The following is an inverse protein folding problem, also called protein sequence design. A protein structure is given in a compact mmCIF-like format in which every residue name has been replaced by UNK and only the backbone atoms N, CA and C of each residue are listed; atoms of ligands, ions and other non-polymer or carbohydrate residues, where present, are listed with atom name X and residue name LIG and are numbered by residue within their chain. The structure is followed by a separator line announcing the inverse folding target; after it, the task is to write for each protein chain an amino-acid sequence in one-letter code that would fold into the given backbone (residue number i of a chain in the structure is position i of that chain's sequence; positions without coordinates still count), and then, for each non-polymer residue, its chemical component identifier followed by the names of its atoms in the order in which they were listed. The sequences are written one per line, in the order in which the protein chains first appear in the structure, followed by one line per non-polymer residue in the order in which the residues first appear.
data_IF_101736240871
#
_entry.id   IF_101736240871
#
_cell.length_a   1.000
_cell.length_b   1.000
_cell.length_c   1.000
_cell.angle_alpha   90.00
_cell.angle_beta   90.00
_cell.angle_gamma   90.00
#
_symmetry.space_group_name_H-M   'P 1'
#
loop_
_entity.id
_entity.type
_entity.pdbx_description
1 polymer ?
#
# COMPACT_ATOMS: atom_id res chain seq x y z
N UNK A 1 -19.25 17.58 3.55
CA UNK A 1 -20.39 17.86 4.55
C UNK A 1 -19.74 18.83 6.08
N UNK A 2 -19.17 18.08 6.57
CA UNK A 2 -18.43 18.44 7.67
C UNK A 2 -17.88 19.39 7.87
N UNK A 3 -16.68 19.72 6.60
CA UNK A 3 -15.63 20.70 6.36
C UNK A 3 -16.06 21.64 5.98
N UNK A 4 -17.38 21.76 4.92
CA UNK A 4 -17.73 22.47 4.88
C UNK A 4 -18.81 23.53 5.93
N UNK A 5 -19.24 22.59 6.82
CA UNK A 5 -20.10 23.02 7.65
C UNK A 5 -19.29 23.98 9.15
N UNK A 6 -18.27 23.75 9.10
CA UNK A 6 -16.77 23.83 10.21
C UNK A 6 -15.84 25.02 9.53
N UNK A 7 -15.73 25.28 8.15
CA UNK A 7 -15.15 26.08 7.06
C UNK A 7 -15.86 27.08 7.37
N UNK A 8 -17.48 26.95 7.13
CA UNK A 8 -18.34 28.43 7.00
C UNK A 8 -18.58 29.04 5.34
N UNK A 9 -17.27 28.93 4.82
CA UNK A 9 -17.71 28.96 3.19
C UNK A 9 -17.57 27.54 2.43
N UNK A 10 -18.20 27.57 1.02
CA UNK A 10 -17.94 26.47 -0.13
C UNK A 10 -16.36 26.63 -0.28
N UNK A 11 -16.31 25.31 -0.35
CA UNK A 11 -14.86 24.80 -0.75
C UNK A 11 -15.06 24.61 -2.04
N UNK A 12 -14.50 25.31 -2.84
CA UNK A 12 -14.45 24.98 -4.67
C UNK A 12 -12.53 24.40 -4.83
N UNK A 13 -11.87 25.34 -4.50
CA UNK A 13 -10.17 24.68 -4.50
C UNK A 13 -9.56 24.60 -3.43
N UNK A 14 -8.77 23.53 -3.55
CA UNK A 14 -7.87 22.83 -2.28
C UNK A 14 -6.43 23.15 -2.88
N UNK A 15 -5.68 23.18 -2.23
CA UNK A 15 -4.02 23.65 -2.56
C UNK A 15 -3.37 22.03 -2.83
N UNK A 16 -3.67 21.24 -2.49
CA UNK A 16 -3.40 19.64 -2.28
C UNK A 16 -4.01 18.93 -1.82
N UNK A 17 -3.83 17.33 -1.85
CA UNK A 17 -4.72 16.46 -0.83
C UNK A 17 -3.75 15.24 -0.40
N UNK A 18 -3.90 14.62 0.09
CA UNK A 18 -3.35 13.21 0.83
C UNK A 18 -4.11 12.14 0.79
N UNK A 19 -3.65 10.84 1.08
CA UNK A 19 -4.55 10.10 1.90
C UNK A 19 -3.62 9.14 2.91
N UNK A 20 -4.19 9.10 3.70
CA UNK A 20 -3.87 7.76 4.67
C UNK A 20 -4.51 7.06 4.94
N UNK A 21 -4.49 5.67 5.11
CA UNK A 21 -5.27 4.59 5.64
C UNK A 21 -4.41 3.73 6.32
N UNK A 22 -5.42 2.44 6.58
CA UNK A 22 -4.64 1.45 7.38
C UNK A 22 -3.35 1.04 5.89
N UNK A 23 -2.38 0.24 6.82
CA UNK A 23 -1.54 -0.46 5.96
C UNK A 23 -1.49 -2.08 5.53
N UNK A 24 -1.19 -2.35 4.49
CA UNK A 24 -1.16 -3.81 4.78
C UNK A 24 -2.55 -4.62 4.21
N UNK A 25 -3.06 -5.56 4.36
CA UNK A 25 -3.83 -6.16 3.56
C UNK A 25 -4.12 -6.84 2.44
N UNK A 26 -5.14 -7.32 1.48
CA UNK A 26 -4.75 -7.89 0.20
C UNK A 26 -6.30 -6.87 -0.44
N UNK A 27 -6.51 -5.97 -1.24
CA UNK A 27 -7.72 -6.03 -2.53
C UNK A 27 -7.15 -6.50 -3.79
N UNK A 28 -7.20 -7.68 -4.58
CA UNK A 28 -7.01 -7.72 -5.79
C UNK A 28 -8.20 -7.46 -6.53
N UNK A 29 -7.70 -7.26 -7.74
CA UNK A 29 -9.02 -6.36 -9.23
C UNK A 29 -8.62 -7.54 -9.69
N UNK A 30 -9.09 -7.81 -11.05
CA UNK A 30 -9.02 -7.84 -12.56
C UNK A 30 -9.07 -7.00 -13.49
N UNK A 31 -8.88 -7.16 -14.73
CA UNK A 31 -8.59 -6.17 -15.94
C UNK A 31 -9.58 -5.23 -16.08
N UNK A 32 -10.86 -5.42 -15.53
CA UNK A 32 -12.02 -4.77 -15.89
C UNK A 32 -12.17 -4.08 -14.45
N UNK A 33 -10.91 -3.84 -13.45
CA UNK A 33 -11.17 -3.03 -12.25
C UNK A 33 -12.17 -3.77 -10.98
N UNK A 34 -13.00 -4.87 -11.19
CA UNK A 34 -13.48 -5.93 -10.73
C UNK A 34 -12.90 -6.12 -9.24
N UNK A 35 -12.92 -6.06 -7.94
CA UNK A 35 -12.71 -6.44 -6.80
C UNK A 35 -13.41 -7.81 -6.68
N UNK A 36 -12.31 -8.98 -6.94
CA UNK A 36 -12.01 -10.37 -7.02
C UNK A 36 -12.73 -10.76 -5.61
N UNK A 37 -11.95 -11.03 -5.03
CA UNK A 37 -12.53 -11.18 -3.17
C UNK A 37 -12.52 -10.29 -2.48
N UNK A 38 -13.57 -9.77 -1.55
CA UNK A 38 -13.63 -9.26 -0.51
C UNK A 38 -12.15 -8.60 0.38
N UNK A 39 -11.96 -7.47 0.90
CA UNK A 39 -10.86 -6.96 1.46
C UNK A 39 -10.58 -7.73 2.46
N UNK A 40 -9.44 -7.91 2.55
CA UNK A 40 -8.53 -8.79 3.64
C UNK A 40 -7.62 -7.59 4.17
N UNK A 41 -7.73 -7.43 5.71
CA UNK A 41 -7.19 -6.04 6.19
C UNK A 41 -6.45 -6.85 6.77
N UNK A 42 -5.36 -6.19 7.38
CA UNK A 42 -4.14 -6.49 8.50
C UNK A 42 -4.59 -6.85 9.77
N UNK A 43 -5.90 -7.21 9.58
CA UNK A 43 -6.19 -8.37 11.12
C UNK A 43 -6.43 -9.93 10.70
N UNK A 44 -6.25 -9.93 9.19
CA UNK A 44 -6.43 -11.30 8.92
C UNK A 44 -4.78 -11.96 9.18
N UNK A 45 -5.25 -13.22 9.43
CA UNK A 45 -3.90 -13.33 10.16
C UNK A 45 -3.49 -15.08 9.33
N UNK A 46 -4.65 -15.46 8.38
CA UNK A 46 -4.79 -16.74 7.60
C UNK A 46 -3.12 -17.07 6.76
N UNK A 47 -2.77 -16.47 6.96
CA UNK A 47 -0.95 -16.38 6.13
C UNK A 47 0.28 -17.06 6.69
N UNK A 48 -0.24 -17.93 7.76
CA UNK A 48 1.30 -18.41 8.45
C UNK A 48 1.95 -19.40 7.46
N UNK A 49 1.41 -20.19 6.96
CA UNK A 49 2.15 -21.13 6.00
C UNK A 49 3.16 -20.50 4.53
N UNK A 50 2.24 -19.31 4.11
CA UNK A 50 3.21 -18.07 3.84
C UNK A 50 4.25 -17.55 3.71
N UNK A 51 4.21 -16.74 5.19
CA UNK A 51 4.84 -16.21 5.54
C UNK A 51 6.21 -17.54 6.18
N UNK A 52 5.97 -18.59 6.70
CA UNK A 52 7.16 -19.23 6.86
C UNK A 52 7.53 -20.21 5.40
N UNK A 53 7.26 -19.55 4.74
CA UNK A 53 7.92 -19.97 3.10
C UNK A 53 8.68 -18.66 2.91
N UNK A 54 7.75 -17.43 3.23
CA UNK A 54 8.63 -16.02 2.73
C UNK A 54 9.51 -15.69 3.11
N UNK A 55 9.51 -15.99 4.35
CA UNK A 55 11.02 -15.07 5.50
C UNK A 55 11.87 -15.77 5.35
N UNK A 56 12.18 -17.17 5.14
CA UNK A 56 13.49 -17.35 4.62
C UNK A 56 13.93 -17.30 3.30
N UNK A 57 13.07 -17.54 2.46
CA UNK A 57 12.78 -16.98 1.00
C UNK A 57 13.83 -15.81 0.87
N UNK A 58 13.19 -14.82 1.71
CA UNK A 58 13.68 -13.30 0.88
C UNK A 58 14.78 -13.03 2.29
N UNK A 59 14.87 -13.60 3.16
CA UNK A 59 15.99 -13.49 4.00
C UNK A 59 15.46 -12.10 4.87
N UNK A 60 14.08 -11.93 5.25
CA UNK A 60 13.83 -10.85 5.97
C UNK A 60 12.20 -11.07 6.85
N UNK A 61 12.23 -10.61 7.86
CA UNK A 61 10.45 -11.36 8.17
C UNK A 61 9.17 -10.59 7.25
N UNK A 62 8.23 -11.26 6.80
CA UNK A 62 7.49 -10.84 6.14
C UNK A 62 6.33 -11.39 7.60
N UNK A 63 5.61 -10.61 7.64
CA UNK A 63 4.53 -10.44 8.48
C UNK A 63 3.41 -10.87 8.16
N UNK A 64 2.46 -11.63 8.82
CA UNK A 64 1.28 -12.42 8.23
C UNK A 64 0.69 -10.97 7.65
N UNK A 65 0.42 -10.20 8.06
CA UNK A 65 -0.34 -9.09 6.89
C UNK A 65 -0.42 -8.39 6.45
N UNK A 66 0.92 -9.06 5.76
CA UNK A 66 1.94 -8.26 4.23
C UNK A 66 0.85 -8.67 2.92
N UNK A 67 0.90 -7.89 2.14
CA UNK A 67 -0.04 -8.30 1.10
C UNK A 67 0.53 -9.02 0.34
N UNK A 68 1.68 -9.22 0.10
CA UNK A 68 2.49 -10.60 -0.73
C UNK A 68 2.21 -12.29 -0.11
N UNK A 69 2.07 -11.97 1.60
CA UNK A 69 1.85 -13.08 2.30
C UNK A 69 0.51 -13.54 1.86
N UNK A 70 -0.90 -12.40 1.70
CA UNK A 70 -1.66 -13.20 1.30
C UNK A 70 -1.99 -13.35 -0.10
N UNK A 71 -0.96 -13.09 -0.97
CA UNK A 71 -1.57 -13.14 -2.29
C UNK A 71 -0.75 -14.67 -2.23
N UNK A 72 0.69 -15.10 -1.79
CA UNK A 72 1.11 -15.99 -1.32
C UNK A 72 0.27 -17.34 -0.86
N UNK A 73 -0.66 -16.92 0.24
CA UNK A 73 -1.32 -17.73 1.15
C UNK A 73 -2.52 -18.48 0.16
N UNK A 74 -3.31 -17.26 -0.82
CA UNK A 74 -4.14 -17.50 -1.80
C UNK A 74 -3.50 -18.10 -2.72
N UNK A 75 -2.27 -18.27 -3.32
CA UNK A 75 -1.69 -19.05 -3.88
C UNK A 75 -1.48 -20.51 -3.81
N UNK A 76 -1.60 -21.04 -2.27
CA UNK A 76 -1.18 -22.31 -1.34
C UNK A 76 -2.21 -22.76 -1.11
N UNK A 77 -3.51 -21.72 -1.11
CA UNK A 77 -4.91 -22.50 -0.97
C UNK A 77 -5.44 -22.81 -2.37
N UNK A 78 -4.97 -22.28 -3.51
CA UNK A 78 -5.60 -22.86 -4.91
C UNK A 78 -6.68 -21.93 -5.28
N UNK A 79 -6.85 -20.65 -4.45
CA UNK A 79 -8.12 -19.69 -4.97
C UNK A 79 -8.44 -19.58 -6.01
N UNK A 80 -9.05 -19.64 -6.61
CA UNK A 80 -9.77 -19.46 -8.13
C UNK A 80 -9.02 -18.03 -8.16
N UNK A 81 -9.42 -17.04 -8.07
CA UNK A 81 -9.88 -15.81 -8.19
C UNK A 81 -7.81 -15.25 -8.48
N UNK A 82 -7.07 -16.05 -8.37
CA UNK A 82 -5.74 -15.64 -8.36
C UNK A 82 -4.75 -15.78 -9.85
N UNK A 83 -5.74 -16.40 -10.46
CA UNK A 83 -5.61 -16.38 -12.17
C UNK A 83 -6.14 -15.50 -12.69
N UNK A 84 -6.52 -14.74 -12.26
CA UNK A 84 -7.80 -13.53 -12.71
C UNK A 84 -7.20 -12.26 -12.45
N UNK A 85 -5.90 -11.95 -11.23
CA UNK A 85 -5.71 -11.63 -11.03
C UNK A 85 -4.67 -10.41 -12.28
N UNK A 86 -5.16 -9.12 -12.15
CA UNK A 86 -4.59 -7.99 -12.65
C UNK A 86 -4.22 -6.81 -11.92
N UNK A 87 -4.04 -7.19 -10.71
CA UNK A 87 -3.71 -5.84 -9.97
C UNK A 87 -3.92 -6.30 -8.35
N UNK A 88 -3.39 -5.61 -7.61
CA UNK A 88 -3.60 -5.53 -5.75
C UNK A 88 -2.79 -4.47 -5.82
N UNK A 89 -3.73 -3.99 -3.81
CA UNK A 89 -3.37 -2.77 -3.33
C UNK A 89 -3.90 -2.89 -2.21
N UNK A 90 -3.39 -2.06 -1.31
CA UNK A 90 -3.83 -1.25 -0.10
C UNK A 90 -4.90 -0.54 -0.26
N UNK A 91 -5.63 -0.42 0.85
CA UNK A 91 -6.74 0.64 1.53
C UNK A 91 -6.19 2.14 0.73
N UNK A 92 -5.08 2.51 1.48
CA UNK A 92 -5.12 3.97 0.56
C UNK A 92 -4.70 4.11 -0.86
N UNK A 93 -3.74 2.74 -1.39
CA UNK A 93 -3.85 3.11 -2.68
C UNK A 93 -5.22 2.57 -4.01
N UNK A 94 -5.94 2.30 -3.35
CA UNK A 94 -7.29 1.89 -3.55
C UNK A 94 -7.99 3.26 -3.66
N UNK A 95 -8.15 4.35 -2.68
CA UNK A 95 -8.71 5.45 -2.32
C UNK A 95 -8.40 6.09 -3.20
N UNK A 96 -6.72 6.35 -3.48
CA UNK A 96 -6.12 7.19 -4.16
C UNK A 96 -6.87 6.95 -6.01
N UNK A 97 -6.21 5.63 -6.32
CA UNK A 97 -6.71 5.44 -7.36
C UNK A 97 -8.17 5.76 -8.05
N UNK A 98 -8.82 5.79 -6.89
CA UNK A 98 -10.64 6.00 -7.25
C UNK A 98 -10.63 7.60 -7.57
N UNK A 99 -9.79 8.55 -6.62
CA UNK A 99 -10.19 9.84 -6.72
C UNK A 99 -8.71 10.34 -7.98
N UNK A 100 -8.05 9.58 -8.42
CA UNK A 100 -7.11 9.85 -9.47
C UNK A 100 -6.91 9.17 -10.81
N UNK A 101 -7.40 8.36 -10.85
CA UNK A 101 -6.91 6.94 -11.84
C UNK A 101 -6.19 6.47 -11.82
N UNK A 102 -4.99 6.71 -10.88
CA UNK A 102 -3.78 6.64 -11.24
C UNK A 102 -3.04 5.29 -10.09
N UNK A 103 -2.95 3.94 -10.35
CA UNK A 103 -2.48 2.90 -9.45
C UNK A 103 -1.43 3.23 -9.01
N UNK A 104 -0.77 3.99 -7.95
CA UNK A 104 0.20 4.07 -7.30
C UNK A 104 0.13 4.26 -6.14
N UNK A 105 1.28 3.99 -5.04
CA UNK A 105 1.45 3.75 -3.55
C UNK A 105 2.87 4.64 -3.25
N UNK A 106 2.77 5.65 -2.04
CA UNK A 106 4.00 5.80 -1.39
C UNK A 106 4.83 4.94 -0.78
N UNK A 107 6.10 4.94 -1.31
CA UNK A 107 7.11 4.26 -0.73
C UNK A 107 6.94 3.42 0.64
N UNK A 108 6.24 3.92 1.59
CA UNK A 108 5.98 3.91 2.79
C UNK A 108 4.98 2.84 3.13
N UNK A 109 3.86 2.88 2.35
CA UNK A 109 2.62 1.99 2.24
C UNK A 109 3.06 0.80 1.23
N UNK A 110 3.93 0.85 -0.42
CA UNK A 110 4.12 -0.04 -0.29
C UNK A 110 5.05 -1.13 0.17
N UNK A 111 5.84 -0.59 0.88
CA UNK A 111 6.84 -1.52 1.81
C UNK A 111 5.85 -2.51 2.86
N UNK A 112 4.98 -2.19 2.90
CA UNK A 112 3.76 -3.18 3.60
C UNK A 112 3.29 -4.33 2.33
N UNK A 113 3.37 -3.99 1.46
CA UNK A 113 3.19 -4.87 0.14
C UNK A 113 4.24 -5.91 -0.15
N UNK A 114 5.54 -5.17 -0.25
CA UNK A 114 6.58 -6.34 -0.84
C UNK A 114 7.68 -5.47 -0.73
N UNK A 115 9.29 -6.10 0.01
CA UNK A 115 10.45 -5.55 0.46
C UNK A 115 10.66 -4.71 -0.94
N UNK A 116 11.11 -3.91 -0.23
CA UNK A 116 11.99 -2.49 -1.11
C UNK A 116 13.40 -2.38 -0.69
N UNK A 117 13.97 -2.42 -2.03
CA UNK A 117 15.39 -1.89 -2.27
C UNK A 117 15.77 -0.66 -1.18
N UNK A 118 16.24 -0.17 -0.64
CA UNK A 118 16.59 0.63 0.68
C UNK A 118 17.32 2.29 -0.46
N UNK A 119 17.94 1.58 -1.25
CA UNK A 119 19.11 2.25 -1.92
C UNK A 119 18.04 2.54 -3.72
N UNK A 120 16.96 2.04 -4.29
CA UNK A 120 16.31 2.62 -5.41
C UNK A 120 15.09 2.78 -5.02
N UNK A 121 14.52 2.78 -3.90
CA UNK A 121 13.39 3.07 -3.35
C UNK A 121 12.02 2.45 -4.13
N UNK A 122 12.59 1.35 -5.07
CA UNK A 122 11.55 0.33 -5.50
C UNK A 122 11.34 -1.11 -5.06
N UNK A 123 11.07 -1.89 -5.71
CA UNK A 123 10.74 -3.28 -4.75
C UNK A 123 11.81 -3.70 -5.17
N UNK A 124 12.25 -4.78 -3.88
CA UNK A 124 13.48 -4.89 -4.25
C UNK A 124 13.71 -6.30 -5.55
N UNK A 125 14.22 -6.08 -6.69
CA UNK A 125 14.09 -6.92 -7.93
C UNK A 125 14.43 -8.49 -7.65
N UNK A 126 15.92 -8.71 -6.71
CA UNK A 126 16.54 -9.98 -6.14
C UNK A 126 15.08 -10.47 -5.42
N UNK A 127 14.22 -9.88 -4.74
CA UNK A 127 13.25 -10.44 -4.00
C UNK A 127 12.06 -10.93 -4.97
N UNK A 128 12.18 -9.84 -5.77
CA UNK A 128 10.86 -10.81 -7.09
C UNK A 128 11.28 -11.50 -7.60
N UNK A 129 12.41 -11.49 -8.79
CA UNK A 129 12.72 -12.63 -8.59
C UNK A 129 12.65 -14.29 -7.97
N UNK A 130 12.48 -13.93 -6.73
CA UNK A 130 12.82 -15.10 -6.07
C UNK A 130 11.33 -15.65 -5.87
N UNK A 131 10.45 -14.29 -5.64
CA UNK A 131 8.97 -14.73 -5.86
C UNK A 131 8.17 -15.62 -7.07
N UNK A 132 9.11 -14.75 -8.42
CA UNK A 132 8.46 -15.43 -9.63
C UNK A 132 8.87 -16.98 -9.68
N UNK A 133 10.20 -17.37 -9.41
CA UNK A 133 11.01 -18.58 -9.21
C UNK A 133 9.52 -19.43 -8.30
N UNK A 134 9.58 -19.33 -7.09
CA UNK A 134 8.62 -19.87 -6.54
C UNK A 134 7.64 -20.23 -6.93
N UNK A 135 7.15 -19.61 -7.68
CA UNK A 135 5.38 -19.75 -8.60
C UNK A 135 5.62 -20.26 -9.64
N UNK A 136 6.52 -20.19 -10.61
CA UNK A 136 6.83 -20.58 -11.84
C UNK A 136 6.30 -21.71 -12.20
N UNK A 137 6.08 -22.55 -11.14
CA UNK A 137 5.37 -24.07 -11.51
C UNK A 137 3.71 -23.85 -12.04
N UNK A 138 3.19 -22.62 -11.26
CA UNK A 138 2.24 -22.14 -11.16
C UNK A 138 1.76 -21.80 -12.59
N UNK A 139 2.33 -21.75 -13.89
CA UNK A 139 2.00 -21.03 -15.04
C UNK A 139 0.79 -19.89 -15.22
N UNK A 140 1.01 -18.79 -14.01
CA UNK A 140 -0.17 -17.69 -14.27
C UNK A 140 0.35 -16.92 -15.21
N UNK A 141 -0.43 -16.05 -16.19
CA UNK A 141 -0.24 -15.10 -17.05
C UNK A 141 -0.02 -13.74 -16.27
N UNK A 142 -0.08 -13.44 -15.41
CA UNK A 142 0.73 -12.57 -14.93
C UNK A 142 1.80 -12.32 -14.45
N UNK A 143 2.65 -11.65 -14.27
CA UNK A 143 4.21 -11.30 -13.35
C UNK A 143 3.97 -10.31 -11.97
N UNK A 144 4.93 -10.41 -10.71
CA UNK A 144 4.24 -9.74 -9.97
C UNK A 144 4.64 -8.19 -10.12
N UNK A 145 5.49 -7.80 -11.15
CA UNK A 145 5.76 -6.62 -11.68
C UNK A 145 4.74 -5.80 -12.27
N UNK A 146 3.81 -6.70 -13.02
CA UNK A 146 2.30 -5.90 -13.70
C UNK A 146 1.85 -5.58 -12.94
N UNK A 147 1.28 -6.15 -11.66
CA UNK A 147 0.15 -6.28 -10.48
C UNK A 147 0.35 -5.53 -9.31
N UNK A 148 1.52 -5.16 -9.53
CA UNK A 148 1.79 -4.53 -8.22
C UNK A 148 1.76 -2.91 -8.27
N UNK A 149 1.21 -1.76 -7.39
CA UNK A 149 0.85 -0.96 -7.97
C UNK A 149 2.44 0.12 -7.83
N UNK A 150 2.76 0.99 -8.95
CA UNK A 150 4.32 1.82 -9.04
C UNK A 150 4.21 2.81 -8.06
N UNK A 151 5.44 2.91 -7.70
CA UNK A 151 5.97 3.51 -6.06
C UNK A 151 6.09 5.25 -6.54
N UNK A 152 6.25 5.81 -5.96
CA UNK A 152 6.23 6.94 -5.40
C UNK A 152 6.80 7.93 -4.37
N UNK A 153 7.78 8.66 -4.40
CA UNK A 153 8.87 9.07 -3.47
C UNK A 153 7.58 10.26 -3.14
N UNK A 154 7.82 10.64 -1.42
CA UNK A 154 7.25 11.81 -0.85
C UNK A 154 7.82 13.16 -1.93
N UNK A 155 6.84 13.94 -2.03
CA UNK A 155 6.79 15.57 -2.81
C UNK A 155 7.11 14.81 -4.69
N UNK A 156 7.02 13.43 -4.86
CA UNK A 156 6.60 13.62 -5.73
C UNK A 156 4.90 13.44 -6.93
N UNK A 157 4.53 13.88 -8.10
CA UNK A 157 3.58 13.80 -8.55
C UNK A 157 2.50 12.37 -8.22
N UNK A 158 1.51 12.19 -7.65
CA UNK A 158 1.11 11.04 -7.89
C UNK A 158 -0.55 11.23 -8.39
N UNK A 159 -0.62 12.48 -9.34
CA UNK A 159 -1.82 12.74 -10.36
C UNK A 159 -2.62 13.48 -9.32
N UNK A 160 -3.70 13.65 -9.52
CA UNK A 160 -4.91 14.74 -9.47
C UNK A 160 -6.48 14.25 -9.38
N UNK A 161 -7.00 14.96 -8.63
CA UNK A 161 -8.33 14.83 -8.57
C UNK A 161 -8.87 14.92 -9.94
N UNK A 162 -9.85 13.73 -10.29
CA UNK A 162 -10.55 13.75 -11.30
C UNK A 162 -11.74 14.92 -11.31
N UNK A 163 -12.61 14.71 -12.36
CA UNK A 163 -13.95 15.13 -11.62
C UNK A 163 -15.00 13.83 -11.76
N UNK A 164 -14.56 12.36 -11.48
CA UNK A 164 -15.41 11.12 -10.83
C UNK A 164 -14.92 11.56 -9.37
N UNK A 165 -13.54 11.54 -9.36
CA UNK A 165 -13.00 11.46 -7.98
C UNK A 165 -13.73 12.98 -6.82
N UNK A 166 -13.57 14.37 -7.78
CA UNK A 166 -14.42 15.11 -7.04
C UNK A 166 -15.75 15.12 -6.92
N UNK A 167 -16.63 14.52 -7.24
CA UNK A 167 -17.92 13.93 -7.21
C UNK A 167 -18.65 13.07 -5.81
N UNK A 168 -16.82 12.08 -6.08
CA UNK A 168 -17.49 10.75 -4.77
C UNK A 168 -17.11 11.90 -3.74
N UNK A 169 -15.98 12.64 -3.60
CA UNK A 169 -15.86 13.91 -2.24
C UNK A 169 -17.02 14.57 -2.18
N UNK A 170 -17.23 15.23 -2.57
CA UNK A 170 -18.19 16.01 -2.70
C UNK A 170 -19.40 15.62 -3.85
N UNK A 171 -20.82 15.22 -3.67
CA UNK A 171 -21.48 14.40 -4.06
C UNK A 171 -22.82 16.09 -4.60
N UNK A 172 -22.27 17.31 -3.89
CA UNK A 172 -22.80 18.57 -4.29
C UNK A 172 -22.09 19.02 -5.41
N UNK A 173 -21.39 18.34 -5.88
CA UNK A 173 -20.49 18.84 -7.28
C UNK A 173 -19.77 20.23 -6.94
N UNK A 174 -19.62 21.25 -5.95
CA UNK A 174 -18.39 22.41 -5.88
C UNK A 174 -16.97 22.04 -5.58
N UNK A 175 -16.88 21.17 -5.55
CA UNK A 175 -15.52 20.43 -5.32
C UNK A 175 -15.19 20.50 -7.04
N UNK A 176 -13.97 21.46 -7.55
CA UNK A 176 -13.14 21.50 -8.77
C UNK A 176 -12.33 20.27 -8.63
N UNK A 177 -11.89 19.69 -10.07
CA UNK A 177 -11.17 18.87 -10.30
C UNK A 177 -9.80 19.43 -10.43
N UNK A 178 -8.83 18.61 -10.61
CA UNK A 178 -7.19 18.71 -10.76
C UNK A 178 -6.94 19.38 -10.05
N UNK A 179 -7.30 19.33 -8.57
CA UNK A 179 -6.53 19.79 -7.30
C UNK A 179 -5.12 18.47 -6.98
N UNK A 180 -4.10 18.95 -6.96
CA UNK A 180 -2.44 17.92 -6.72
C UNK A 180 -2.49 16.81 -5.74
N UNK A 181 -2.49 15.42 -5.79
CA UNK A 181 -2.80 14.44 -4.32
C UNK A 181 -1.32 14.24 -4.53
N UNK A 182 -0.93 14.01 -3.55
CA UNK A 182 0.27 13.17 -2.78
C UNK A 182 0.20 11.64 -2.97
N UNK A 183 1.50 11.06 -2.80
CA UNK A 183 1.40 9.73 -2.87
C UNK A 183 0.74 8.93 -1.89
N UNK A 184 -0.26 8.64 -2.23
CA UNK A 184 -1.08 7.76 -0.45
C UNK A 184 -0.03 6.94 -0.02
N UNK A 185 -0.30 7.17 1.77
CA UNK A 185 0.67 6.21 2.31
C UNK A 185 -0.33 5.84 3.16
N UNK A 186 0.28 4.76 4.16
CA UNK A 186 0.12 4.22 5.16
C UNK A 186 -0.11 5.00 6.48
N UNK A 187 -1.01 4.80 7.62
CA UNK A 187 -1.09 5.07 8.87
C UNK A 187 0.21 5.08 9.74
N UNK A 188 0.97 4.22 9.29
CA UNK A 188 2.52 3.81 10.58
C UNK A 188 3.18 5.08 9.82
N UNK A 189 3.62 5.25 8.53
CA UNK A 189 4.15 6.17 7.80
C UNK A 189 4.17 7.85 7.99
N UNK A 190 2.57 8.04 8.20
CA UNK A 190 2.32 9.18 8.42
C UNK A 190 2.19 9.42 9.70
N UNK A 191 1.89 8.46 10.83
CA UNK A 191 1.98 8.86 12.55
C UNK A 191 3.33 9.17 12.17
N UNK A 192 4.93 8.53 11.90
CA UNK A 192 5.95 8.80 12.18
C UNK A 192 6.18 10.73 11.57
N UNK A 193 5.64 10.62 10.44
CA UNK A 193 5.26 12.56 10.24
C UNK A 193 4.65 13.24 11.13
N UNK A 194 3.48 13.09 11.53
CA UNK A 194 2.84 13.80 12.39
C UNK A 194 3.65 14.27 13.40
N UNK A 195 4.23 12.88 13.96
CA UNK A 195 5.03 12.73 15.61
C UNK A 195 6.76 13.60 15.84
N UNK A 196 6.67 13.82 14.15
CA UNK A 196 8.63 14.61 13.74
C UNK A 196 9.32 13.81 13.78
N UNK A 197 9.12 12.10 13.64
CA UNK A 197 9.83 10.82 14.45
C UNK A 197 10.46 10.55 13.23
N UNK A 198 10.73 11.31 11.72
CA UNK A 198 11.38 10.38 10.91
C UNK A 198 13.16 10.93 11.02
N UNK A 199 13.46 11.78 11.57
CA UNK A 199 15.00 11.61 11.66
C UNK A 199 15.29 10.44 12.31
N UNK A 200 16.77 10.52 11.50
CA UNK A 200 17.78 8.94 12.35
C UNK A 200 17.92 8.96 13.89
N UNK A 201 17.84 8.11 14.24
CA UNK A 201 17.50 7.86 15.94
C UNK A 201 16.71 8.21 16.40
N UNK A 202 15.53 8.97 15.74
CA UNK A 202 14.41 8.74 16.08
C UNK A 202 13.38 7.89 15.99
N UNK A 203 11.72 7.43 16.61
CA UNK A 203 10.82 7.09 16.73
C UNK A 203 9.83 7.08 17.22
N UNK A 204 8.48 6.71 17.03
CA UNK A 204 7.63 6.46 17.42
C UNK A 204 6.88 5.27 18.21
N UNK A 205 6.04 5.35 19.34
CA UNK A 205 5.86 4.24 19.68
C UNK A 205 3.85 4.26 19.39
N UNK A 206 3.17 3.60 18.69
CA UNK A 206 2.18 3.47 18.25
C UNK A 206 0.98 2.58 19.76
N UNK A 207 0.46 3.40 19.97
CA UNK A 207 -0.05 2.02 21.62
C UNK A 207 -1.32 2.24 21.67
N UNK A 208 -2.16 1.23 21.09
CA UNK A 208 -3.86 0.94 20.61
C UNK A 208 -4.18 -0.58 21.36
N UNK A 209 -4.99 -0.98 20.73
CA UNK A 209 -5.67 -2.47 20.65
C UNK A 209 -3.90 -3.23 20.62
N UNK A 210 -2.98 -2.79 19.70
CA UNK A 210 -1.76 -3.34 19.12
C UNK A 210 -0.90 -2.20 19.75
N UNK A 211 0.55 -2.82 20.05
CA UNK A 211 1.38 -1.57 20.48
C UNK A 211 2.89 -2.06 19.29
N UNK A 212 3.02 -0.97 18.35
CA UNK A 212 4.09 -1.19 17.84
C UNK A 212 4.75 0.00 17.61
N UNK A 213 6.95 -0.36 17.75
CA UNK A 213 7.30 0.63 17.60
C UNK A 213 7.87 0.96 16.14
N UNK A 214 8.04 2.18 16.02
CA UNK A 214 9.30 1.98 14.48
C UNK A 214 9.89 3.50 15.47
N UNK A 215 11.55 3.12 14.21
CA UNK A 215 12.63 3.90 14.78
C UNK A 215 13.72 3.76 13.18
N UNK A 216 13.52 5.20 12.83
CA UNK A 216 14.84 5.32 12.05
C UNK A 216 16.24 5.13 12.23
N UNK A 217 16.53 4.39 11.79
CA UNK A 217 17.70 3.39 11.51
C UNK A 217 18.97 4.43 10.94
N UNK A 218 20.07 4.56 11.24
CA UNK A 218 21.44 5.64 10.80
C UNK A 218 22.14 4.43 9.71
N UNK A 219 21.63 2.92 9.83
CA UNK A 219 22.52 2.35 8.71
C UNK A 219 21.44 1.22 8.78
N UNK A 220 21.64 0.40 7.19
CA UNK A 220 21.02 -0.83 7.12
C UNK A 220 21.18 -1.83 7.83
N UNK A 221 20.11 -2.79 7.94
CA UNK A 221 20.33 -4.17 9.09
C UNK A 221 21.28 -4.81 8.25
N UNK A 222 21.96 -5.66 9.09
CA UNK A 222 23.34 -6.44 8.26
C UNK A 222 22.77 -7.87 8.49
N UNK A 223 22.00 -8.07 9.27
CA UNK A 223 21.35 -9.52 9.14
C UNK A 223 19.58 -9.01 9.17
N UNK A 224 19.09 -10.44 9.23
CA UNK A 224 17.61 -10.90 9.88
C UNK A 224 17.81 -10.43 11.64
N UNK A 225 16.82 -10.16 11.88
CA UNK A 225 16.34 -10.25 13.20
C UNK A 225 14.97 -10.96 13.72
N UNK A 226 14.70 -11.70 13.98
CA UNK A 226 13.16 -12.54 13.90
C UNK A 226 12.80 -11.95 15.05
#
# INVERSE_FOLDING_TARGET
KDVKEQYGEILTKIGSMGFSAMMHGYMPFDEEDNLLVPFRTWRNNITEQATDVLTPLFGQQIPQRWSIAHLYQAILNGEDHVKDLAFFTTLAGYIHWRMTGEKVLGVGDASGMFPIDPKTKQYDAVMMDKFEDLIADRHFAWHLADILPEIRLAGESAGSLTAEGAKLLDPSGELEAGIPIAPPEGDAGTGMAATNSVKQRTGNVSAGTSVFAMVVLDKELTKYYP
#
